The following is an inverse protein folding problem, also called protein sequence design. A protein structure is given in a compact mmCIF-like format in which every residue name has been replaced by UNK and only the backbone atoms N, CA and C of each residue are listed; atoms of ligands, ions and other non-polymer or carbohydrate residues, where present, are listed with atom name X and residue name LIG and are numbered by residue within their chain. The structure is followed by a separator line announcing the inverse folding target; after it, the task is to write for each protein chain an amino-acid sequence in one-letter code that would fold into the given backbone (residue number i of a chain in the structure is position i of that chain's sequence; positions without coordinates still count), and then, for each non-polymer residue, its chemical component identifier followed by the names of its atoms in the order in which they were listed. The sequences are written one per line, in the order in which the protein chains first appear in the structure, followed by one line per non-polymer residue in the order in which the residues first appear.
data_IF_981013092983
#
_entry.id   IF_981013092983
#
_cell.length_a   1.000
_cell.length_b   1.000
_cell.length_c   1.000
_cell.angle_alpha   90.00
_cell.angle_beta   90.00
_cell.angle_gamma   90.00
#
_symmetry.space_group_name_H-M   'P 1'
#
loop_
_entity.id
_entity.type
_entity.pdbx_description
1 polymer ?
#
# COMPACT_ATOMS: atom_id res chain seq x y z
N UNK A 1 25.35 -64.79 7.97
CA UNK A 1 25.61 -65.49 8.18
C UNK A 1 27.22 -64.94 8.85
N UNK A 2 27.81 -64.39 10.26
CA UNK A 2 26.72 -64.15 11.32
C UNK A 2 27.49 -63.22 12.00
N UNK A 3 26.76 -62.42 12.89
CA UNK A 3 27.49 -61.87 13.51
C UNK A 3 28.60 -60.83 13.64
N UNK A 4 28.39 -59.31 13.69
CA UNK A 4 27.99 -59.22 14.86
C UNK A 4 29.73 -59.47 15.86
N UNK A 5 30.02 -58.79 17.36
CA UNK A 5 30.54 -59.64 17.92
C UNK A 5 31.67 -60.17 17.90
N UNK A 6 32.68 -59.60 16.88
CA UNK A 6 33.91 -59.32 16.79
C UNK A 6 34.17 -58.03 16.59
N UNK A 7 33.40 -56.88 17.14
CA UNK A 7 33.54 -56.52 18.51
C UNK A 7 34.83 -56.27 18.71
N UNK A 8 35.14 -54.86 18.92
CA UNK A 8 35.50 -54.90 20.24
C UNK A 8 37.53 -55.91 20.05
N UNK A 9 37.98 -55.26 18.87
CA UNK A 9 39.20 -54.33 18.85
C UNK A 9 39.06 -52.98 18.81
N UNK A 10 38.35 -52.05 19.16
CA UNK A 10 39.06 -51.70 20.68
C UNK A 10 40.20 -51.62 21.00
N UNK A 11 41.23 -51.34 19.74
CA UNK A 11 42.77 -51.44 20.38
C UNK A 11 43.08 -50.88 19.02
N UNK A 12 43.18 -49.51 18.73
CA UNK A 12 44.41 -48.60 19.34
C UNK A 12 44.11 -47.36 18.67
N UNK A 13 43.89 -46.39 19.45
CA UNK A 13 44.82 -45.43 20.68
C UNK A 13 45.95 -44.65 19.90
N UNK A 14 45.42 -43.48 19.30
CA UNK A 14 45.48 -42.55 20.36
C UNK A 14 44.93 -41.23 18.99
N UNK A 15 44.32 -39.93 19.66
CA UNK A 15 44.33 -39.21 20.79
C UNK A 15 45.49 -38.63 20.02
N UNK A 16 45.81 -36.85 19.78
CA UNK A 16 46.76 -35.95 20.47
C UNK A 16 47.50 -35.74 18.93
N UNK A 17 48.18 -34.64 18.19
CA UNK A 17 48.32 -33.30 18.81
C UNK A 17 48.16 -32.66 17.84
N UNK A 18 47.07 -31.46 18.14
CA UNK A 18 47.50 -30.24 18.61
C UNK A 18 47.57 -29.07 17.26
N UNK A 19 46.47 -28.17 17.22
CA UNK A 19 46.89 -26.82 17.43
C UNK A 19 47.70 -25.86 16.66
N UNK A 20 46.93 -25.03 15.63
CA UNK A 20 47.14 -23.28 15.94
C UNK A 20 48.58 -23.02 15.40
N UNK A 21 48.87 -21.90 14.87
CA UNK A 21 48.03 -20.75 14.20
C UNK A 21 48.65 -20.21 13.15
N UNK A 22 48.28 -18.94 12.62
CA UNK A 22 48.47 -17.69 12.34
C UNK A 22 49.39 -17.40 11.19
N UNK A 23 49.42 -16.35 10.01
CA UNK A 23 49.90 -15.60 8.97
C UNK A 23 50.37 -15.80 7.70
N UNK A 24 49.75 -15.10 7.40
CA UNK A 24 50.62 -14.89 5.39
C UNK A 24 51.64 -14.04 5.23
N UNK A 25 51.97 -13.59 4.22
CA UNK A 25 51.05 -13.33 3.28
C UNK A 25 51.95 -13.09 1.65
N UNK A 26 51.44 -13.05 0.84
CA UNK A 26 51.51 -12.68 -0.94
C UNK A 26 51.80 -13.68 -2.02
N UNK A 27 51.20 -14.13 -2.88
CA UNK A 27 52.10 -13.84 -4.60
C UNK A 27 50.39 -12.67 -4.92
N UNK A 28 50.78 -11.58 -5.97
CA UNK A 28 49.79 -12.05 -7.30
C UNK A 28 50.46 -12.32 -8.39
N UNK A 29 49.57 -11.86 -9.12
CA UNK A 29 49.50 -13.26 -10.62
C UNK A 29 48.83 -14.46 -10.76
N UNK A 30 47.84 -13.79 -11.29
CA UNK A 30 47.49 -13.70 -12.77
C UNK A 30 46.93 -14.83 -13.58
N UNK A 31 45.92 -14.95 -14.19
CA UNK A 31 45.36 -15.88 -15.15
C UNK A 31 45.12 -17.59 -15.16
N UNK A 32 44.30 -17.97 -14.74
CA UNK A 32 43.67 -19.74 -15.08
C UNK A 32 43.24 -19.78 -14.09
N UNK A 33 41.67 -20.12 -14.56
CA UNK A 33 41.39 -21.01 -13.74
C UNK A 33 39.66 -21.22 -13.10
N UNK A 34 38.71 -21.65 -14.00
CA UNK A 34 37.61 -22.26 -14.10
C UNK A 34 36.35 -21.02 -13.68
N UNK A 35 35.47 -20.57 -14.43
CA UNK A 35 34.52 -20.40 -14.19
C UNK A 35 33.58 -21.63 -13.59
N UNK A 36 33.49 -21.02 -12.03
CA UNK A 36 32.36 -22.04 -11.86
C UNK A 36 31.40 -21.08 -11.69
N UNK A 37 30.21 -21.55 -12.64
CA UNK A 37 28.53 -21.14 -13.14
C UNK A 37 28.35 -21.15 -11.62
N UNK A 38 28.49 -19.83 -11.33
CA UNK A 38 27.32 -19.52 -10.30
C UNK A 38 25.77 -20.06 -10.59
N UNK A 39 25.35 -20.99 -9.77
CA UNK A 39 23.99 -21.05 -10.24
C UNK A 39 23.04 -19.97 -9.69
N UNK A 40 22.49 -19.65 -10.76
CA UNK A 40 21.30 -18.32 -10.62
C UNK A 40 20.77 -18.73 -9.52
N UNK A 41 20.87 -18.10 -8.63
CA UNK A 41 19.71 -17.93 -7.69
C UNK A 41 18.80 -17.09 -8.69
N UNK A 42 17.52 -17.71 -9.25
CA UNK A 42 16.66 -16.67 -10.22
C UNK A 42 15.98 -16.35 -9.56
N UNK A 43 16.67 -14.99 -9.21
CA UNK A 43 15.94 -13.76 -8.20
C UNK A 43 14.18 -13.48 -9.00
N UNK A 44 12.96 -13.78 -8.06
CA UNK A 44 12.05 -14.07 -8.77
C UNK A 44 11.45 -12.64 -9.17
N UNK A 45 10.93 -12.65 -10.15
CA UNK A 45 11.00 -11.14 -10.57
C UNK A 45 10.42 -10.07 -9.88
N UNK A 46 11.34 -9.05 -9.42
CA UNK A 46 11.80 -8.15 -8.06
C UNK A 46 10.16 -7.19 -8.74
N UNK A 47 8.80 -7.57 -7.98
CA UNK A 47 8.04 -7.10 -8.89
C UNK A 47 8.37 -5.39 -8.89
N UNK A 48 8.05 -4.99 -9.42
CA UNK A 48 8.05 -3.48 -9.92
C UNK A 48 7.72 -2.62 -9.06
N UNK A 49 8.27 -1.94 -8.21
CA UNK A 49 7.64 -1.35 -7.03
C UNK A 49 6.33 -0.82 -6.96
N UNK A 50 4.95 -1.49 -7.15
CA UNK A 50 3.85 -0.92 -7.37
C UNK A 50 3.52 0.55 -6.60
N UNK A 51 4.00 1.88 -7.64
CA UNK A 51 3.80 2.42 -7.02
C UNK A 51 2.49 2.71 -6.54
N UNK A 52 2.70 3.18 -5.27
CA UNK A 52 2.11 3.92 -4.21
C UNK A 52 1.34 5.26 -5.00
N UNK A 53 0.31 5.40 -5.65
CA UNK A 53 -0.20 6.18 -6.64
C UNK A 53 -0.91 6.38 -5.64
N UNK A 54 -0.40 7.30 -4.17
CA UNK A 54 -1.34 7.91 -3.41
C UNK A 54 -2.61 8.61 -4.03
N UNK A 55 -3.48 8.64 -5.03
CA UNK A 55 -3.96 9.59 -5.44
C UNK A 55 -4.64 10.27 -4.49
N UNK A 56 -5.07 11.41 -3.81
CA UNK A 56 -5.71 12.13 -3.01
C UNK A 56 -6.80 12.46 -3.64
N UNK A 57 -8.14 12.21 -3.35
CA UNK A 57 -9.16 12.13 -3.41
C UNK A 57 -9.27 13.82 -3.46
N UNK A 58 -10.17 14.46 -4.77
CA UNK A 58 -10.36 15.75 -4.79
C UNK A 58 -11.70 16.33 -3.74
N UNK A 59 -11.77 17.46 -2.65
CA UNK A 59 -12.45 17.69 -2.25
C UNK A 59 -14.17 17.45 -2.98
N UNK A 60 -14.61 16.68 -3.38
CA UNK A 60 -15.89 17.23 -4.03
C UNK A 60 -16.83 16.68 -3.31
N UNK A 61 -18.63 16.76 -3.43
CA UNK A 61 -19.52 16.10 -3.04
C UNK A 61 -19.94 14.88 -3.83
N UNK A 62 -19.76 13.32 -3.27
CA UNK A 62 -20.20 12.01 -3.64
C UNK A 62 -21.69 11.95 -4.43
N UNK A 63 -22.71 12.79 -4.15
CA UNK A 63 -23.53 12.88 -4.59
C UNK A 63 -23.92 13.46 -5.43
N UNK A 64 -23.61 15.11 -5.77
CA UNK A 64 -24.40 16.20 -6.10
C UNK A 64 -22.56 16.38 -6.83
N UNK A 65 -21.52 16.03 -6.94
CA UNK A 65 -20.36 16.57 -7.53
C UNK A 65 -20.26 17.47 -7.44
N UNK A 66 -20.63 18.72 -6.13
CA UNK A 66 -20.57 19.83 -6.08
C UNK A 66 -18.70 19.85 -5.79
N UNK A 67 -18.34 20.90 -6.48
CA UNK A 67 -16.69 21.63 -6.34
C UNK A 67 -16.22 22.96 -5.44
N UNK A 68 -15.23 22.69 -5.60
CA UNK A 68 -14.83 23.77 -4.60
C UNK A 68 -15.14 25.42 -5.23
N UNK A 69 -15.58 26.84 -5.11
CA UNK A 69 -15.23 27.54 -6.18
C UNK A 69 -13.39 28.14 -5.69
N UNK A 70 -13.19 28.13 -6.67
CA UNK A 70 -11.71 28.22 -7.07
C UNK A 70 -11.30 29.82 -7.46
N UNK A 71 -12.87 30.31 -8.07
CA UNK A 71 -12.76 31.93 -8.60
C UNK A 71 -13.00 32.93 -7.52
N UNK A 72 -13.13 32.79 -6.62
CA UNK A 72 -13.30 33.65 -5.08
C UNK A 72 -11.58 34.40 -4.66
N UNK A 73 -12.12 35.71 -4.26
CA UNK A 73 -11.10 36.34 -4.04
C UNK A 73 -11.26 37.25 -2.80
N UNK A 74 -10.10 37.27 -1.84
CA UNK A 74 -10.78 38.35 -0.75
C UNK A 74 -10.02 39.57 -0.92
N UNK A 75 -10.97 40.41 -0.75
CA UNK A 75 -11.23 41.83 -1.01
C UNK A 75 -10.54 42.87 0.21
N UNK A 76 -9.79 43.53 0.58
CA UNK A 76 -9.09 44.52 1.26
C UNK A 76 -9.86 45.42 1.20
N UNK A 77 -10.06 46.36 2.67
CA UNK A 77 -10.64 47.68 2.49
C UNK A 77 -10.21 48.72 1.59
N UNK A 78 -9.00 48.33 0.87
CA UNK A 78 -8.42 49.08 0.07
C UNK A 78 -8.51 48.71 -1.61
N UNK A 79 -9.39 48.12 -1.80
CA UNK A 79 -9.92 46.97 -2.94
C UNK A 79 -8.92 46.06 -3.60
N UNK A 80 -7.76 46.12 -2.63
CA UNK A 80 -6.37 44.84 -2.97
C UNK A 80 -7.49 43.34 -3.35
N UNK A 81 -7.20 42.54 -4.83
CA UNK A 81 -7.74 41.04 -4.62
C UNK A 81 -7.12 40.00 -4.50
N UNK A 82 -6.49 39.53 -3.38
CA UNK A 82 -6.12 38.25 -3.17
C UNK A 82 -6.75 36.98 -3.54
N UNK A 83 -6.30 36.01 -4.36
CA UNK A 83 -6.99 34.50 -4.64
C UNK A 83 -7.20 33.63 -3.59
N UNK A 84 -8.14 33.40 -2.99
CA UNK A 84 -8.69 32.72 -1.62
C UNK A 84 -10.15 31.20 -2.70
N UNK A 85 -9.82 30.10 -2.44
CA UNK A 85 -10.80 28.66 -3.04
C UNK A 85 -11.52 28.99 -1.53
N UNK A 86 -12.93 28.80 -2.14
CA UNK A 86 -14.18 28.57 -0.67
C UNK A 86 -14.57 27.36 -1.50
N UNK A 87 -14.39 26.33 -0.04
CA UNK A 87 -14.16 25.10 0.27
C UNK A 87 -15.72 24.59 0.34
N UNK A 88 -16.17 23.59 0.23
CA UNK A 88 -17.41 23.38 0.23
C UNK A 88 -17.16 22.59 1.75
N UNK A 89 -19.31 22.70 2.83
CA UNK A 89 -18.79 22.09 3.67
C UNK A 89 -19.57 21.03 3.85
N UNK A 90 -18.03 19.77 3.32
CA UNK A 90 -18.38 18.19 3.15
C UNK A 90 -17.82 17.87 4.62
N UNK A 91 -19.24 16.95 4.60
CA UNK A 91 -19.26 16.06 6.23
C UNK A 91 -19.33 14.61 5.68
N UNK A 92 -18.30 14.10 6.41
CA UNK A 92 -18.35 12.12 6.41
C UNK A 92 -19.75 11.49 6.99
N UNK A 93 -20.64 10.94 6.33
CA UNK A 93 -21.85 10.67 6.95
C UNK A 93 -22.18 9.03 6.47
N UNK A 94 -22.90 8.64 7.12
CA UNK A 94 -23.39 6.99 6.88
C UNK A 94 -24.76 6.88 6.19
N UNK A 95 -25.45 6.58 5.71
CA UNK A 95 -26.60 6.15 5.31
C UNK A 95 -26.92 4.68 4.87
N UNK A 96 -28.25 4.42 5.36
CA UNK A 96 -28.73 3.31 5.39
C UNK A 96 -29.46 3.48 3.81
N UNK A 97 -28.97 2.22 2.87
CA UNK A 97 -29.89 1.88 1.87
C UNK A 97 -30.85 0.83 1.81
N UNK A 98 -32.03 0.78 1.51
CA UNK A 98 -32.83 -0.30 1.80
C UNK A 98 -32.94 -1.51 0.38
N UNK A 99 -32.52 -0.94 -0.86
CA UNK A 99 -32.62 -1.98 -1.81
C UNK A 99 -31.06 -2.78 -1.26
N UNK A 100 -30.11 -2.31 -1.32
CA UNK A 100 -28.84 -3.08 -1.01
C UNK A 100 -28.35 -3.65 0.22
N UNK A 101 -29.85 -3.77 1.11
CA UNK A 101 -29.37 -3.51 2.09
C UNK A 101 -27.96 -3.18 3.14
N UNK A 102 -27.52 -2.47 2.59
CA UNK A 102 -26.15 -1.84 3.27
C UNK A 102 -26.57 -0.76 3.95
N UNK A 103 -25.13 -0.24 4.85
CA UNK A 103 -24.70 1.11 4.90
C UNK A 103 -23.69 1.81 3.86
N UNK A 104 -23.96 2.59 3.22
CA UNK A 104 -23.35 3.17 2.69
C UNK A 104 -22.56 4.60 3.03
N UNK A 105 -21.57 5.07 3.26
CA UNK A 105 -20.56 5.84 4.01
C UNK A 105 -19.70 6.79 2.39
N UNK A 106 -20.34 7.99 2.67
CA UNK A 106 -20.11 8.84 2.11
C UNK A 106 -19.62 10.47 2.27
N UNK A 107 -18.73 11.26 1.50
CA UNK A 107 -18.60 12.66 1.69
C UNK A 107 -20.11 13.38 0.90
N UNK A 108 -20.64 14.70 1.98
CA UNK A 108 -22.00 15.15 1.34
C UNK A 108 -21.80 16.06 2.02
N UNK A 109 -22.45 17.44 1.48
CA UNK A 109 -22.80 18.77 1.48
C UNK A 109 -23.76 19.05 2.45
N UNK A 110 -24.01 20.04 2.95
CA UNK A 110 -25.07 20.01 3.87
C UNK A 110 -26.33 19.79 3.07
N UNK A 111 -25.90 20.67 2.05
CA UNK A 111 -27.56 20.61 0.25
C UNK A 111 -28.09 19.55 0.22
N UNK A 112 -27.10 18.79 -0.15
CA UNK A 112 -27.60 17.26 -0.32
C UNK A 112 -27.90 16.24 0.71
N UNK A 113 -27.69 16.49 1.64
CA UNK A 113 -27.88 15.99 2.77
C UNK A 113 -29.55 16.57 2.86
N UNK A 114 -29.81 17.82 2.95
CA UNK A 114 -30.93 18.22 2.65
C UNK A 114 -31.95 17.50 1.48
N UNK A 115 -31.47 17.54 0.70
CA UNK A 115 -32.07 16.96 -0.68
C UNK A 115 -32.09 15.41 -0.27
N UNK A 116 -31.05 14.34 0.46
CA UNK A 116 -31.73 12.95 1.22
C UNK A 116 -32.85 12.99 2.11
N UNK A 117 -32.97 13.79 2.87
CA UNK A 117 -33.80 14.10 3.85
C UNK A 117 -34.87 14.42 3.47
N UNK A 118 -35.85 15.08 2.19
CA UNK A 118 -36.52 15.20 1.72
C UNK A 118 -37.10 14.25 0.61
N UNK A 119 -36.20 13.33 -0.19
CA UNK A 119 -36.55 12.95 -1.30
C UNK A 119 -36.64 10.95 -0.89
N UNK A 120 -35.78 11.10 -0.23
CA UNK A 120 -34.72 9.50 -0.02
C UNK A 120 -33.85 9.63 -0.25
N UNK A 121 -32.85 8.35 0.21
CA UNK A 121 -31.53 8.47 -0.69
C UNK A 121 -31.38 7.87 -1.97
N UNK A 122 -32.49 7.15 -2.44
CA UNK A 122 -32.42 5.94 -3.89
C UNK A 122 -33.11 7.19 -4.87
N UNK A 123 -33.64 7.87 -4.77
CA UNK A 123 -34.42 8.99 -5.31
C UNK A 123 -33.35 10.23 -5.70
N UNK A 124 -32.75 10.26 -4.93
CA UNK A 124 -32.04 11.36 -4.90
C UNK A 124 -30.48 10.89 -5.87
N UNK A 125 -30.16 9.41 -5.45
CA UNK A 125 -29.26 8.93 -6.30
C UNK A 125 -29.71 8.97 -7.82
N UNK A 126 -30.79 8.41 -7.89
CA UNK A 126 -31.43 8.28 -9.22
C UNK A 126 -31.24 10.02 -9.98
N UNK A 127 -31.91 11.09 -9.28
CA UNK A 127 -31.99 12.33 -9.54
C UNK A 127 -30.24 12.91 -10.41
N UNK A 128 -29.23 12.26 -9.19
CA UNK A 128 -27.96 12.79 -9.88
C UNK A 128 -27.23 11.56 -10.57
N UNK A 129 -27.65 10.21 -11.18
CA UNK A 129 -27.26 9.48 -11.73
C UNK A 129 -25.54 8.92 -11.43
N UNK A 130 -25.40 8.56 -9.81
CA UNK A 130 -24.77 7.90 -9.16
C UNK A 130 -25.27 6.59 -8.65
N UNK A 131 -24.32 6.00 -9.20
CA UNK A 131 -23.97 4.28 -8.70
C UNK A 131 -23.86 4.31 -7.01
N UNK A 132 -24.57 3.86 -6.06
CA UNK A 132 -24.72 3.55 -4.67
C UNK A 132 -23.88 2.93 -4.55
N UNK A 133 -23.59 1.55 -5.00
CA UNK A 133 -22.44 0.31 -5.38
C UNK A 133 -20.95 0.57 -5.09
N UNK A 134 -20.43 1.48 -5.83
CA UNK A 134 -19.38 2.03 -5.49
C UNK A 134 -18.99 2.79 -3.74
N UNK A 135 -19.85 3.38 -3.31
CA UNK A 135 -19.51 3.60 -2.12
C UNK A 135 -19.23 2.45 -0.77
N UNK A 136 -18.24 2.23 -0.17
CA UNK A 136 -17.99 1.33 0.68
C UNK A 136 -16.98 2.03 1.33
N UNK A 137 -17.19 1.60 2.63
CA UNK A 137 -16.06 1.68 3.57
C UNK A 137 -16.02 0.57 4.38
#
# INVERSE_FOLDING_TARGET
MAVKVVLLIMSALALLLGASAFVTPVKPSSFGGSALVAPKFDAPPRAAPQSSTLVMRARNCDLTGARPNRNHRLVSKSHVRTKSVQHLNLQKKRFWWEEGKRTVTMRITCKALRTIKKLGLQKAANKYGVNLSKFRV
#
